data_IF_851710440621
#
_entry.id   IF_851710440621
#
_cell.length_a   1.000
_cell.length_b   1.000
_cell.length_c   1.000
_cell.angle_alpha   90.00
_cell.angle_beta   90.00
_cell.angle_gamma   90.00
#
_symmetry.space_group_name_H-M   'P 1'
#
loop_
_entity.id
_entity.type
_entity.pdbx_description
1 polymer ?
#
# COMPACT_ATOMS: atom_id res chain seq x y z
N UNK A 1 13.00 13.63 -20.01
CA UNK A 1 12.15 13.28 -19.58
C UNK A 1 11.62 14.29 -18.68
N UNK A 2 10.51 14.98 -18.68
CA UNK A 2 10.07 16.06 -17.52
C UNK A 2 9.29 15.21 -16.49
N UNK A 3 10.19 14.67 -15.40
CA UNK A 3 9.33 13.77 -14.14
C UNK A 3 8.17 14.38 -13.89
N UNK A 4 6.88 14.53 -13.98
CA UNK A 4 5.68 15.23 -13.98
C UNK A 4 5.49 14.97 -11.89
N UNK A 5 6.18 15.96 -11.13
CA UNK A 5 6.14 16.23 -9.53
C UNK A 5 4.48 15.42 -9.51
N UNK A 6 3.81 14.86 -9.35
CA UNK A 6 2.60 14.57 -8.48
C UNK A 6 2.34 14.97 -7.31
N UNK A 7 1.87 15.97 -6.63
CA UNK A 7 1.51 16.39 -5.49
C UNK A 7 0.71 15.15 -4.37
N UNK A 8 1.38 14.73 -3.76
CA UNK A 8 0.55 13.68 -2.68
C UNK A 8 -0.48 14.69 -1.95
N UNK A 9 -1.71 13.50 -2.45
CA UNK A 9 -2.82 14.38 -2.23
C UNK A 9 -3.13 13.59 -0.59
N UNK A 10 -4.02 14.07 0.33
CA UNK A 10 -4.95 13.74 1.44
C UNK A 10 -5.95 13.36 0.62
N UNK A 11 -5.42 11.88 1.17
CA UNK A 11 -7.19 10.74 0.91
C UNK A 11 -7.73 10.53 2.12
N UNK A 12 -8.98 10.96 1.94
CA UNK A 12 -10.10 10.74 3.56
C UNK A 12 -10.85 10.16 3.77
N UNK A 13 -10.81 9.20 4.08
CA UNK A 13 -11.89 7.92 4.28
C UNK A 13 -12.64 8.02 5.78
N UNK A 14 -13.54 7.03 5.94
CA UNK A 14 -14.33 7.07 7.00
C UNK A 14 -13.60 6.87 7.96
N UNK A 15 -12.89 5.41 7.91
CA UNK A 15 -11.69 4.82 9.16
C UNK A 15 -10.72 5.30 9.00
N UNK A 16 -9.71 5.74 7.81
CA UNK A 16 -8.68 6.15 7.95
C UNK A 16 -9.07 6.98 7.07
N UNK A 17 -7.43 8.12 6.92
CA UNK A 17 -6.61 9.11 6.02
C UNK A 17 -5.60 8.85 5.90
N UNK A 18 -5.12 8.50 4.70
CA UNK A 18 -4.13 8.69 4.08
C UNK A 18 -3.39 10.04 3.93
N UNK A 19 -2.31 10.17 4.55
CA UNK A 19 -1.94 11.28 4.64
C UNK A 19 -0.20 11.40 4.20
N UNK A 20 0.57 12.74 3.10
CA UNK A 20 1.54 12.31 3.18
C UNK A 20 2.68 12.14 3.85
N UNK A 21 3.13 11.31 3.24
CA UNK A 21 4.53 10.95 5.06
C UNK A 21 5.34 12.00 5.17
N UNK A 22 5.33 12.49 6.30
CA UNK A 22 6.51 13.35 6.43
C UNK A 22 7.92 12.93 7.59
N UNK A 23 8.33 13.44 7.87
CA UNK A 23 8.88 13.55 9.51
C UNK A 23 8.30 13.36 10.60
N UNK A 24 7.50 14.10 10.62
CA UNK A 24 6.55 14.31 11.71
C UNK A 24 6.03 12.76 12.14
N UNK A 25 5.55 12.06 11.17
CA UNK A 25 5.15 10.87 11.68
C UNK A 25 6.04 9.63 12.22
N UNK A 26 7.48 10.09 12.50
CA UNK A 26 8.28 9.12 12.45
C UNK A 26 8.40 8.61 14.17
N UNK A 27 7.75 9.18 14.77
CA UNK A 27 7.42 8.82 16.58
C UNK A 27 6.14 7.54 16.50
N UNK A 28 5.26 7.89 15.83
CA UNK A 28 4.21 7.55 15.94
C UNK A 28 4.74 6.07 15.05
N UNK A 29 5.35 6.15 14.13
CA UNK A 29 5.51 4.83 13.43
C UNK A 29 6.75 4.03 14.32
N UNK A 30 7.19 4.68 15.01
CA UNK A 30 8.02 3.92 15.82
C UNK A 30 7.71 3.05 16.80
N UNK A 31 6.56 3.76 17.15
CA UNK A 31 5.85 2.57 18.19
C UNK A 31 5.36 1.20 17.65
N UNK A 32 5.24 1.15 16.45
CA UNK A 32 4.55 0.19 15.64
C UNK A 32 5.31 -0.85 14.65
N UNK A 33 6.87 -0.09 14.06
CA UNK A 33 7.42 -0.71 12.92
C UNK A 33 8.57 -1.96 13.46
N UNK A 34 8.65 -2.39 14.70
CA UNK A 34 9.34 -3.01 15.41
C UNK A 34 9.10 -4.40 15.27
N UNK A 35 8.13 -4.53 15.20
CA UNK A 35 7.07 -5.96 14.82
C UNK A 35 7.76 -6.99 13.82
N UNK A 36 8.48 -7.78 14.14
CA UNK A 36 9.14 -8.72 12.84
C UNK A 36 7.98 -9.18 12.02
N UNK A 37 6.90 -9.77 12.05
CA UNK A 37 6.22 -9.71 11.64
C UNK A 37 5.29 -9.24 9.89
N UNK A 38 5.94 -7.58 10.34
CA UNK A 38 5.65 -6.56 9.68
C UNK A 38 6.43 -7.01 8.22
N UNK A 39 7.86 -7.11 8.37
CA UNK A 39 8.62 -7.22 7.44
C UNK A 39 9.60 -8.40 7.01
N UNK A 40 8.28 -9.56 7.47
CA UNK A 40 8.68 -10.96 7.10
C UNK A 40 8.78 -11.37 5.37
N UNK A 41 7.60 -10.09 4.73
CA UNK A 41 7.96 -10.59 3.48
C UNK A 41 8.20 -9.86 2.36
N UNK A 42 8.75 -8.73 3.24
CA UNK A 42 9.06 -7.35 2.46
C UNK A 42 10.89 -7.35 2.42
N UNK A 43 10.82 -6.78 1.16
CA UNK A 43 12.65 -6.30 0.60
C UNK A 43 13.32 -5.93 1.82
N UNK A 44 12.59 -5.23 2.47
CA UNK A 44 13.36 -4.15 3.67
C UNK A 44 13.16 -4.44 4.84
N UNK A 45 13.75 -4.21 5.77
CA UNK A 45 13.49 -4.87 7.18
C UNK A 45 14.35 -3.69 8.37
N UNK A 46 13.11 -3.36 9.63
CA UNK A 46 13.45 -2.43 10.18
C UNK A 46 12.97 -2.88 11.80
N UNK A 47 14.23 -3.08 12.20
CA UNK A 47 14.34 -3.38 13.72
C UNK A 47 14.70 -2.55 14.95
N UNK A 48 14.91 -1.10 14.24
CA UNK A 48 15.26 -0.20 15.34
C UNK A 48 14.88 1.17 14.82
N UNK A 49 15.06 2.16 15.57
CA UNK A 49 15.08 3.40 15.41
C UNK A 49 15.77 3.89 14.02
N UNK A 50 17.54 3.41 13.85
CA UNK A 50 18.02 3.94 12.88
C UNK A 50 17.90 3.43 11.40
N UNK A 51 17.62 2.06 11.50
CA UNK A 51 16.87 1.29 10.51
C UNK A 51 15.63 2.24 9.83
N UNK A 52 14.52 2.68 10.91
CA UNK A 52 13.49 3.28 11.02
C UNK A 52 13.63 4.53 10.41
N UNK A 53 15.07 5.62 10.54
CA UNK A 53 15.31 6.57 10.08
C UNK A 53 15.57 6.90 8.50
N UNK A 54 16.26 5.18 8.47
CA UNK A 54 16.96 5.02 6.84
C UNK A 54 15.53 4.48 5.96
N UNK A 55 14.61 4.32 6.31
CA UNK A 55 13.58 3.49 5.57
C UNK A 55 12.58 4.95 5.41
N UNK A 56 12.37 5.70 6.18
CA UNK A 56 12.15 7.00 6.12
C UNK A 56 12.71 8.14 5.39
N UNK A 57 13.88 8.32 5.27
CA UNK A 57 15.00 8.86 4.31
C UNK A 57 14.66 8.44 2.81
N UNK A 58 14.47 7.50 2.86
CA UNK A 58 14.53 6.75 1.64
C UNK A 58 12.97 6.85 1.03
N UNK A 59 11.87 6.80 1.75
CA UNK A 59 10.63 6.96 1.29
C UNK A 59 10.53 8.43 1.04
N UNK A 60 10.43 9.38 1.69
CA UNK A 60 10.75 11.14 1.43
C UNK A 60 12.09 10.90 0.08
N UNK A 61 12.71 10.87 -0.35
CA UNK A 61 12.88 10.79 -1.30
C UNK A 61 12.72 10.07 -2.31
N UNK A 62 12.39 9.01 -2.31
CA UNK A 62 11.46 8.14 -3.52
C UNK A 62 9.95 9.11 -3.63
N UNK A 63 9.54 10.28 -2.64
CA UNK A 63 8.23 10.85 -3.02
C UNK A 63 8.23 12.41 -4.19
N UNK A 64 7.53 12.27 -5.10
CA UNK A 64 8.18 12.51 -6.51
C UNK A 64 8.46 12.46 -7.34
N UNK A 65 9.11 11.05 -7.31
CA UNK A 65 10.39 10.76 -8.16
C UNK A 65 9.59 9.63 -8.66
N UNK A 66 8.00 9.18 -9.10
CA UNK A 66 8.13 8.18 -9.68
C UNK A 66 6.79 7.07 -8.56
N UNK A 67 6.98 7.87 -7.15
CA UNK A 67 6.08 7.39 -6.32
C UNK A 67 5.51 8.27 -5.68
N UNK A 68 3.90 7.66 -4.86
CA UNK A 68 3.35 8.54 -4.09
C UNK A 68 3.33 8.03 -2.68
N UNK A 69 3.75 8.89 -1.44
CA UNK A 69 4.01 7.81 -0.35
C UNK A 69 2.99 8.45 0.77
N UNK A 70 2.52 8.05 1.26
CA UNK A 70 1.39 7.70 2.31
C UNK A 70 1.24 6.99 3.97
N UNK A 71 1.56 7.89 5.16
CA UNK A 71 0.93 7.80 6.15
C UNK A 71 -0.01 7.08 6.20
N UNK A 72 -0.14 6.14 6.72
CA UNK A 72 -2.10 5.58 6.94
C UNK A 72 -2.31 5.99 8.54
N UNK A 73 -3.37 6.32 8.47
CA UNK A 73 -3.74 7.12 9.86
C UNK A 73 -4.91 6.30 10.39
N UNK A 74 -5.26 6.14 11.58
CA UNK A 74 -6.39 5.64 11.98
C UNK A 74 -7.50 6.55 12.42
N UNK A 75 -8.41 7.48 12.22
CA UNK A 75 -9.35 8.34 12.30
C UNK A 75 -9.70 8.49 13.61
N UNK A 76 -10.25 7.15 13.99
CA UNK A 76 -10.82 7.15 15.46
C UNK A 76 -9.94 7.60 16.95
N UNK A 77 -8.58 7.58 16.84
CA UNK A 77 -7.35 7.64 17.23
C UNK A 77 -6.19 8.41 17.38
N UNK A 78 -6.59 9.37 15.92
CA UNK A 78 -5.79 10.10 15.33
C UNK A 78 -4.26 9.24 14.98
N UNK A 79 -4.50 7.84 15.06
CA UNK A 79 -2.85 7.59 15.25
C UNK A 79 -2.68 6.71 14.11
N UNK A 80 -1.38 6.76 14.28
CA UNK A 80 -0.70 6.46 12.69
C UNK A 80 -0.46 5.28 12.72
N UNK A 81 -1.04 3.96 12.17
CA UNK A 81 -0.80 2.48 11.92
C UNK A 81 0.15 1.91 10.47
N UNK A 82 0.20 2.62 10.23
CA UNK A 82 1.70 1.98 8.89
C UNK A 82 1.76 3.22 7.83
N UNK A 83 2.11 2.38 6.57
CA UNK A 83 2.71 3.46 5.25
C UNK A 83 2.10 2.69 3.92
N UNK A 84 1.66 3.13 3.12
CA UNK A 84 1.53 2.74 1.72
C UNK A 84 2.01 3.77 0.57
N UNK A 85 2.00 2.74 -0.48
CA UNK A 85 3.08 3.71 -1.70
C UNK A 85 1.97 3.54 -2.63
N UNK A 86 1.71 4.37 -3.92
CA UNK A 86 1.78 4.18 -5.41
C UNK A 86 3.48 4.33 -5.83
N UNK A 87 3.89 3.10 -6.20
CA UNK A 87 5.33 3.42 -6.81
C UNK A 87 4.73 3.06 -8.64
N UNK A 88 6.71 3.04 -9.23
CA UNK A 88 6.30 2.95 -10.57
C UNK A 88 5.33 3.82 -11.14
N UNK A 89 4.89 4.83 -11.21
CA UNK A 89 3.75 5.69 -11.68
C UNK A 89 4.45 6.20 -12.77
N UNK A 90 4.11 5.33 -14.03
CA UNK A 90 4.01 5.82 -15.65
C UNK A 90 2.56 6.77 -16.18
N UNK A 91 2.92 7.93 -16.41
CA UNK A 91 2.41 8.82 -16.83
C UNK A 91 1.95 8.85 -18.12
N UNK A 92 3.22 8.26 -19.37
CA UNK A 92 2.88 7.60 -20.40
C UNK A 92 1.72 6.66 -20.40
N UNK A 93 2.38 5.23 -20.09
CA UNK A 93 1.73 4.71 -20.15
C UNK A 93 0.59 4.15 -19.39
N UNK A 94 0.44 5.45 -18.34
CA UNK A 94 -0.71 5.20 -17.35
C UNK A 94 -1.23 4.17 -16.49
N UNK A 95 0.06 3.37 -15.58
CA UNK A 95 0.88 2.70 -14.91
C UNK A 95 1.13 3.17 -13.43
N UNK A 96 0.84 2.59 -12.70
CA UNK A 96 1.30 2.10 -11.19
C UNK A 96 1.13 1.11 -10.45
N UNK A 97 1.84 0.83 -9.45
CA UNK A 97 1.57 -0.43 -8.76
C UNK A 97 1.39 0.12 -7.35
N UNK A 98 0.18 -0.34 -6.38
CA UNK A 98 0.26 0.01 -5.55
C UNK A 98 0.87 -1.12 -4.17
N UNK A 99 1.98 -0.65 -3.74
CA UNK A 99 3.02 -1.73 -2.96
C UNK A 99 3.51 -0.65 -1.44
N UNK A 100 4.84 -1.29 -0.88
CA UNK A 100 5.29 -0.96 0.30
C UNK A 100 4.17 -0.92 1.70
N UNK A 101 2.76 -1.19 1.47
CA UNK A 101 2.23 -1.74 2.28
C UNK A 101 2.32 -2.56 3.40
N UNK A 102 2.75 -1.76 4.50
CA UNK A 102 2.80 -2.15 6.04
C UNK A 102 1.83 -1.46 6.90
N UNK A 103 0.98 -2.69 7.76
CA UNK A 103 0.40 -2.00 8.58
C UNK A 103 0.44 -2.86 9.70
N UNK A 104 0.88 -2.01 11.35
CA UNK A 104 0.94 -2.96 12.02
C UNK A 104 -0.12 -4.17 12.70
N UNK A 105 0.11 -5.14 12.78
CA UNK A 105 -1.06 -6.51 13.11
C UNK A 105 -1.75 -6.27 13.83
N UNK A 106 -1.81 -5.30 14.77
CA UNK A 106 -2.65 -4.44 15.80
C UNK A 106 -4.21 -4.48 14.87
N UNK A 107 -4.32 -3.86 13.43
CA UNK A 107 -5.53 -3.75 12.92
C UNK A 107 -5.40 -4.15 11.56
N UNK A 108 -5.13 -5.79 11.55
CA UNK A 108 -5.53 -6.28 10.83
C UNK A 108 -6.60 -7.50 10.83
N UNK A 109 -7.45 -7.55 9.70
CA UNK A 109 -8.71 -7.98 9.90
C UNK A 109 -9.83 -6.66 9.80
N UNK A 110 -9.55 -5.54 10.18
CA UNK A 110 -10.77 -4.78 9.81
C UNK A 110 -10.74 -3.74 8.71
N UNK A 111 -11.68 -2.89 8.52
CA UNK A 111 -11.60 -2.38 7.47
C UNK A 111 -10.30 -1.08 6.95
N UNK A 112 -9.65 -1.07 8.04
CA UNK A 112 -8.23 -0.18 7.95
C UNK A 112 -7.47 -0.24 5.95
N UNK A 113 -6.93 -1.82 6.25
CA UNK A 113 -6.47 -2.29 5.12
C UNK A 113 -7.46 -2.27 3.33
N UNK A 114 -8.77 -2.58 3.73
CA UNK A 114 -9.24 -2.47 2.91
C UNK A 114 -9.80 -1.35 2.27
N UNK A 115 -10.22 -0.21 3.23
CA UNK A 115 -10.52 1.15 2.91
C UNK A 115 -9.15 1.94 2.04
N UNK A 116 -8.25 1.84 2.97
CA UNK A 116 -6.43 2.39 2.58
C UNK A 116 -6.80 1.95 0.80
N UNK A 117 -7.03 0.68 0.45
CA UNK A 117 -6.86 0.10 -0.44
C UNK A 117 -7.66 0.86 -1.56
N UNK A 118 -8.88 1.29 -1.14
CA UNK A 118 -10.24 1.47 -1.72
C UNK A 118 -9.75 3.44 -2.53
N UNK A 119 -8.93 4.34 -1.11
CA UNK A 119 -8.86 5.47 -1.91
C UNK A 119 -7.83 5.58 -2.39
N UNK A 120 -6.71 4.63 -2.67
CA UNK A 120 -5.80 4.47 -3.30
C UNK A 120 -6.52 4.05 -5.00
N UNK A 121 -6.88 3.16 -4.90
CA UNK A 121 -7.39 2.96 -6.47
C UNK A 121 -8.20 3.71 -7.04
N UNK A 122 -9.37 4.31 -6.17
CA UNK A 122 -10.18 5.50 -6.50
C UNK A 122 -8.74 6.75 -6.86
N UNK A 123 -7.97 7.28 -6.52
CA UNK A 123 -7.17 8.50 -6.48
C UNK A 123 -6.52 7.98 -7.87
N UNK A 124 -6.16 6.70 -7.93
CA UNK A 124 -5.33 5.93 -9.20
C UNK A 124 -6.21 5.87 -10.79
N UNK A 125 -7.54 5.74 -10.72
CA UNK A 125 -8.52 5.13 -11.13
C UNK A 125 -9.52 6.84 -12.16
N UNK A 126 -9.52 7.47 -10.91
CA UNK A 126 -10.70 8.74 -10.64
C UNK A 126 -9.53 9.96 -11.17
N UNK A 127 -8.84 9.99 -10.39
CA UNK A 127 -8.19 11.62 -10.47
C UNK A 127 -6.73 11.56 -11.37
N UNK A 128 -5.96 10.32 -11.33
CA UNK A 128 -4.88 9.80 -12.26
C UNK A 128 -5.05 9.35 -13.33
N UNK A 129 -6.19 8.90 -14.01
CA UNK A 129 -6.76 7.90 -15.00
C UNK A 129 -5.79 7.20 -15.28
N UNK A 130 -5.45 6.57 -14.64
CA UNK A 130 -4.69 5.59 -14.91
C UNK A 130 -5.22 4.29 -15.81
N UNK A 131 -4.91 3.46 -16.16
CA UNK A 131 -5.32 2.19 -17.13
C UNK A 131 -5.34 1.28 -16.39
N UNK A 132 -4.10 1.06 -15.27
CA UNK A 132 -3.69 -0.67 -14.56
C UNK A 132 -3.44 0.06 -13.44
N UNK A 133 -4.00 -0.54 -12.48
CA UNK A 133 -2.76 -0.83 -11.18
C UNK A 133 -2.60 -2.23 -10.86
N UNK A 134 -1.04 -2.48 -10.20
CA UNK A 134 -0.56 -3.49 -10.38
C UNK A 134 -0.61 -4.09 -8.54
N UNK A 135 -0.73 -5.67 -8.22
CA UNK A 135 0.30 -5.61 -6.61
C UNK A 135 1.27 -6.26 -6.74
N UNK A 136 1.80 -6.71 -5.79
CA UNK A 136 3.12 -7.80 -6.08
C UNK A 136 3.16 -8.21 -4.57
N UNK A 137 3.31 -9.20 -4.44
CA UNK A 137 3.70 -9.83 -2.91
C UNK A 137 4.10 -10.95 -2.76
N UNK A 138 5.07 -11.46 -1.80
CA UNK A 138 5.83 -13.06 -1.44
C UNK A 138 5.22 -14.22 -2.09
N UNK A 139 5.32 -15.18 -2.57
CA UNK A 139 4.82 -16.38 -2.73
C UNK A 139 4.23 -17.03 -1.37
N UNK A 140 4.65 -16.89 -0.87
CA UNK A 140 4.83 -17.74 0.56
C UNK A 140 3.90 -16.69 1.14
N UNK A 141 3.39 -15.28 1.24
CA UNK A 141 2.39 -14.93 1.78
C UNK A 141 1.24 -14.45 1.52
N UNK A 142 0.57 -15.83 2.16
CA UNK A 142 -0.77 -16.23 1.30
C UNK A 142 -1.64 -15.46 1.71
N UNK A 143 -1.57 -14.58 3.03
CA UNK A 143 -2.84 -13.71 3.45
C UNK A 143 -2.58 -12.68 2.97
N UNK A 144 -1.72 -12.14 2.21
CA UNK A 144 -1.24 -10.89 1.34
C UNK A 144 -2.59 -11.22 -0.33
N UNK A 145 -1.69 -12.87 -0.95
CA UNK A 145 -2.38 -12.72 -2.05
C UNK A 145 -4.11 -12.90 -1.79
N UNK A 146 -5.08 -14.02 -0.56
CA UNK A 146 -5.83 -13.68 -0.21
C UNK A 146 -6.56 -12.53 -0.40
N UNK A 147 -5.62 -11.11 0.48
CA UNK A 147 -6.33 -9.86 0.69
C UNK A 147 -6.41 -9.01 -0.85
N UNK A 148 -5.43 -9.29 -1.87
CA UNK A 148 -5.62 -8.84 -2.96
C UNK A 148 -6.42 -9.46 -4.17
N UNK A 149 -6.72 -10.17 -3.55
CA UNK A 149 -7.50 -11.40 -4.41
C UNK A 149 -9.02 -10.95 -4.22
N UNK A 150 -9.52 -10.47 -2.56
CA UNK A 150 -10.70 -9.97 -2.52
C UNK A 150 -10.74 -8.75 -2.41
N UNK A 151 -9.81 -8.38 -2.95
CA UNK A 151 -9.52 -6.53 -3.68
C UNK A 151 -10.32 -6.57 -5.18
N UNK A 152 -10.58 -7.83 -5.86
CA UNK A 152 -11.01 -7.75 -6.79
C UNK A 152 -9.89 -7.70 -8.06
N UNK A 153 -8.73 -8.10 -7.77
CA UNK A 153 -7.52 -8.20 -8.35
C UNK A 153 -7.38 -9.54 -8.93
N UNK A 154 -7.23 -9.39 -10.18
CA UNK A 154 -6.69 -10.56 -11.12
C UNK A 154 -5.43 -11.21 -11.23
N UNK A 155 -5.22 -12.42 -10.35
CA UNK A 155 -3.81 -12.79 -10.96
C UNK A 155 -3.00 -13.04 -12.64
N UNK A 156 -1.78 -12.71 -12.82
CA UNK A 156 -1.27 -12.38 -13.95
C UNK A 156 -0.11 -13.32 -14.02
N UNK A 157 0.56 -14.01 -12.98
CA UNK A 157 2.03 -14.97 -12.99
C UNK A 157 2.53 -14.77 -11.70
N UNK A 158 3.62 -15.89 -11.91
CA UNK A 158 4.75 -15.53 -10.93
C UNK A 158 6.34 -15.34 -11.38
N UNK A 159 6.77 -14.34 -11.01
CA UNK A 159 8.53 -14.17 -11.51
C UNK A 159 9.12 -15.01 -10.47
N UNK A 160 9.38 -16.30 -10.96
CA UNK A 160 10.75 -16.77 -10.31
C UNK A 160 11.90 -16.28 -9.80
N UNK A 161 12.41 -16.54 -9.08
CA UNK A 161 14.07 -15.81 -8.20
C UNK A 161 13.86 -14.67 -8.26
N UNK A 162 12.45 -13.95 -8.51
CA UNK A 162 12.85 -12.41 -8.81
C UNK A 162 13.75 -11.59 -7.93
N UNK A 163 13.87 -11.92 -6.71
CA UNK A 163 14.62 -10.87 -5.80
C UNK A 163 15.18 -11.49 -4.83
N UNK A 164 16.10 -11.03 -3.82
CA UNK A 164 16.82 -11.42 -2.86
C UNK A 164 16.83 -11.11 -1.76
N UNK A 165 16.23 -11.69 -0.99
CA UNK A 165 15.56 -11.31 0.65
C UNK A 165 16.84 -10.57 1.53
N UNK A 166 16.37 -10.33 2.45
CA UNK A 166 17.22 -9.50 3.36
C UNK A 166 17.72 -10.48 4.21
N UNK A 167 17.77 -12.11 4.23
CA UNK A 167 18.24 -13.10 5.29
C UNK A 167 18.89 -14.02 3.79
N UNK A 168 18.67 -13.56 2.66
CA UNK A 168 19.93 -14.15 1.49
C UNK A 168 18.71 -15.25 0.79
N UNK A 169 17.48 -15.73 0.75
CA UNK A 169 16.68 -16.34 0.28
C UNK A 169 16.22 -15.76 -0.48
N UNK A 170 15.70 -16.78 -1.32
CA UNK A 170 15.38 -16.24 -2.97
C UNK A 170 13.55 -15.80 -2.99
N UNK A 171 13.10 -15.22 -2.77
CA UNK A 171 11.65 -14.38 -3.17
C UNK A 171 11.23 -14.49 -4.75
N UNK A 172 10.23 -15.83 -5.36
CA UNK A 172 9.09 -15.75 -6.22
C UNK A 172 8.36 -14.38 -5.98
N UNK A 173 7.91 -13.92 -6.59
CA UNK A 173 7.09 -12.48 -7.13
C UNK A 173 5.86 -12.72 -7.37
N UNK A 174 4.82 -13.15 -7.15
CA UNK A 174 3.27 -13.16 -7.18
C UNK A 174 2.81 -11.73 -7.91
N UNK A 175 2.28 -11.48 -9.02
CA UNK A 175 1.73 -10.66 -9.37
C UNK A 175 0.64 -10.62 -9.67
N UNK A 176 -0.31 -9.28 -9.57
CA UNK A 176 -1.97 -9.60 -9.53
C UNK A 176 -2.13 -7.65 -10.35
N UNK A 177 -2.98 -7.91 -10.89
CA UNK A 177 -3.84 -6.43 -11.31
C UNK A 177 -5.19 -5.68 -11.15
N UNK A 178 -5.88 -4.68 -11.38
CA UNK A 178 -7.02 -4.26 -11.35
C UNK A 178 -6.92 -3.37 -12.90
N UNK A 179 -7.52 -3.42 -14.00
CA UNK A 179 -7.51 -2.27 -15.14
C UNK A 179 -9.12 -1.34 -15.01
N UNK A 180 -8.42 -0.30 -15.81
CA UNK A 180 -9.87 0.44 -15.60
C UNK A 180 -10.95 -0.12 -15.97
N UNK A 181 -10.90 -1.21 -17.22
CA UNK A 181 -12.57 -1.72 -17.29
C UNK A 181 -12.93 -2.24 -15.96
N UNK A 182 -12.27 -2.95 -15.29
CA UNK A 182 -12.57 -3.54 -13.51
C UNK A 182 -13.02 -2.66 -12.58
N UNK A 183 -12.60 -1.76 -12.54
CA UNK A 183 -12.58 -0.83 -11.62
C UNK A 183 -14.11 -0.36 -11.16
N UNK A 184 -15.16 -0.31 -11.68
CA UNK A 184 -16.52 0.03 -11.87
C UNK A 184 -16.90 -0.91 -10.74
N UNK A 185 -16.84 -2.33 -11.30
CA UNK A 185 -17.57 -3.40 -10.85
C UNK A 185 -16.39 -3.44 -9.13
N UNK A 186 -15.24 -3.28 -9.04
CA UNK A 186 -14.07 -3.44 -8.20
C UNK A 186 -14.58 -2.65 -7.06
N UNK A 187 -14.73 -1.47 -7.07
CA UNK A 187 -15.06 -0.18 -6.59
C UNK A 187 -16.67 -0.52 -5.66
N UNK A 188 -17.53 -1.02 -6.71
CA UNK A 188 -19.02 -1.73 -6.02
C UNK A 188 -18.88 -2.87 -5.39
N UNK A 189 -18.49 -3.59 -4.97
CA UNK A 189 -17.65 -4.63 -4.49
C UNK A 189 -16.87 -3.89 -2.95
N UNK A 190 -16.16 -3.23 -3.28
CA UNK A 190 -15.58 -2.93 -2.21
C UNK A 190 -16.13 -1.56 -1.18
N UNK A 191 -17.32 -0.86 -1.63
CA UNK A 191 -17.73 -0.21 -1.12
C UNK A 191 -19.21 -1.03 -0.45
N UNK A 192 -19.61 -2.13 -0.59
CA UNK A 192 -20.47 -2.81 -0.26
C UNK A 192 -19.96 -3.68 0.88
N UNK A 193 -18.39 -4.15 0.89
CA UNK A 193 -17.56 -4.59 2.08
C UNK A 193 -17.78 -3.95 3.19
N UNK A 194 -17.38 -2.61 2.91
CA UNK A 194 -16.67 -1.65 3.59
C UNK A 194 -18.10 -1.24 4.39
N UNK A 195 -19.23 -1.05 3.83
CA UNK A 195 -20.40 -0.51 4.33
C UNK A 195 -21.18 -1.94 5.21
N UNK A 196 -20.51 -3.33 5.15
CA UNK A 196 -21.06 -4.23 5.68
C UNK A 196 -20.52 -4.57 7.17
N UNK A 197 -19.31 -3.88 7.18
CA UNK A 197 -17.93 -4.00 8.31
C UNK A 197 -18.51 -2.67 9.22
N UNK A 198 -20.28 -2.18 9.43
CA UNK A 198 -20.32 -1.21 10.26
C UNK A 198 -20.59 -2.14 11.07
N UNK A 199 -20.51 -2.19 12.56
CA UNK A 199 -21.62 -1.98 13.50
C UNK A 199 -22.64 -1.41 13.34
N UNK A 200 -23.33 -2.44 13.41
CA UNK A 200 -25.05 -2.43 13.58
C UNK A 200 -25.22 -1.60 14.74
N UNK A 201 -25.74 -0.12 14.41
CA UNK A 201 -26.12 0.81 15.44
C UNK A 201 -26.91 0.49 16.59
#
# INVERSE_FOLDING_TARGET
MQTTVVDTPILDGKWVRLEPLSRNHLSGLEEIAFEEKIWRYMLTRVSNRSELEGWMESALAANGNGHIVWATILKAENRIVGSTRLIDLDTHHRTAEIGHTWISPRWHGISVNPEAKQLQLRYAFEELGLNRVAFKTHHENLQSQAAIRKLGAVYEGTFRNHNVMPDGSLRHTVWFSITREEWPQVRSRLEERLRADQPSS
#
